data_IF_785905300152
#
_entry.id   IF_785905300152
#
_cell.length_a   1.000
_cell.length_b   1.000
_cell.length_c   1.000
_cell.angle_alpha   90.00
_cell.angle_beta   90.00
_cell.angle_gamma   90.00
#
_symmetry.space_group_name_H-M   'P 1'
#
loop_
_entity.id
_entity.type
_entity.pdbx_description
1 polymer ?
#
# COMPACT_ATOMS: atom_id res chain seq x y z
N UNK A 1 10.87 7.52 -16.10
CA UNK A 1 9.62 6.76 -15.82
C UNK A 1 8.69 7.62 -14.75
N UNK A 2 7.63 8.47 -14.81
CA UNK A 2 7.30 9.10 -14.15
C UNK A 2 7.46 8.50 -12.42
N UNK A 3 7.94 9.59 -11.61
CA UNK A 3 7.76 9.12 -9.95
C UNK A 3 6.30 9.18 -9.62
N UNK A 4 5.87 8.20 -9.04
CA UNK A 4 4.56 8.66 -8.24
C UNK A 4 5.01 8.54 -6.63
N UNK A 5 4.04 9.48 -5.85
CA UNK A 5 4.77 9.94 -5.01
C UNK A 5 3.52 10.34 -3.66
N UNK A 6 3.60 10.27 -2.56
CA UNK A 6 2.32 10.45 -1.75
C UNK A 6 2.05 11.85 -1.49
N UNK A 7 0.84 12.83 -2.27
CA UNK A 7 1.13 14.64 -1.78
C UNK A 7 0.47 14.65 -1.10
N UNK A 8 -0.41 13.97 -0.20
CA UNK A 8 -1.76 14.04 0.85
C UNK A 8 -1.44 13.06 1.76
N UNK A 9 -1.67 13.25 3.19
CA UNK A 9 -2.24 12.72 4.03
C UNK A 9 -3.56 13.05 4.28
N UNK A 10 -4.08 11.81 4.68
CA UNK A 10 -5.45 12.40 5.03
C UNK A 10 -5.99 12.20 6.49
N UNK A 11 -5.28 10.66 6.66
CA UNK A 11 -5.66 9.90 8.53
C UNK A 11 -3.88 9.58 8.52
N UNK A 12 -3.79 8.33 9.49
CA UNK A 12 -2.86 7.76 9.60
C UNK A 12 -3.18 6.14 8.54
N UNK A 13 -3.80 5.99 7.77
CA UNK A 13 -4.17 4.79 6.84
C UNK A 13 -4.24 5.54 5.86
N UNK A 14 -4.56 6.70 5.52
CA UNK A 14 -5.49 6.96 3.98
C UNK A 14 -4.24 7.94 3.81
N UNK A 15 -4.13 7.97 2.33
CA UNK A 15 -3.39 8.89 1.58
C UNK A 15 -3.52 9.16 0.11
N UNK A 16 -3.26 10.19 -0.40
CA UNK A 16 -3.31 10.12 -1.40
C UNK A 16 -1.60 10.67 -2.56
N UNK A 17 -2.07 9.65 -3.52
CA UNK A 17 -0.75 9.97 -4.90
C UNK A 17 -1.13 10.37 -6.19
N UNK A 18 -0.13 10.92 -6.34
CA UNK A 18 0.01 11.84 -7.86
C UNK A 18 -0.27 11.00 -9.21
N UNK A 19 -1.00 9.92 -8.92
CA UNK A 19 -1.03 8.88 -9.87
C UNK A 19 -2.79 8.61 -10.02
N UNK A 20 -3.37 8.02 -11.31
CA UNK A 20 -4.39 8.53 -11.56
C UNK A 20 -4.71 7.44 -12.60
N UNK A 21 -6.02 7.48 -13.08
CA UNK A 21 -6.15 7.19 -14.53
C UNK A 21 -5.58 7.26 -15.91
N UNK A 22 -5.47 8.65 -15.75
CA UNK A 22 -4.51 8.98 -17.23
C UNK A 22 -2.67 8.53 -16.68
N UNK A 23 -2.34 7.56 -15.63
CA UNK A 23 -1.61 7.04 -15.42
C UNK A 23 -1.73 5.40 -15.61
N UNK A 24 -3.21 4.88 -15.74
CA UNK A 24 -3.72 3.53 -16.18
C UNK A 24 -3.48 3.12 -14.72
N UNK A 25 -3.89 3.48 -13.23
CA UNK A 25 -4.39 3.22 -12.21
C UNK A 25 -5.59 3.03 -12.25
N UNK A 26 -6.14 1.70 -11.62
CA UNK A 26 -6.98 1.36 -11.48
C UNK A 26 -7.47 0.83 -9.87
N UNK A 27 -8.84 1.11 -9.53
CA UNK A 27 -9.50 0.56 -8.32
C UNK A 27 -9.03 -1.14 -7.72
N UNK A 28 -8.35 -1.16 -6.48
CA UNK A 28 -8.03 -2.73 -6.52
C UNK A 28 -6.28 -2.90 -6.92
N UNK A 29 -5.38 -1.80 -7.54
CA UNK A 29 -4.12 -2.44 -7.43
C UNK A 29 -3.43 -2.01 -6.29
N UNK A 30 -2.61 -2.79 -5.85
CA UNK A 30 -1.68 -2.98 -4.73
C UNK A 30 -0.61 -1.95 -5.17
N UNK A 31 0.03 -0.97 -4.29
CA UNK A 31 1.19 -0.06 -4.45
C UNK A 31 2.21 -0.33 -3.24
N UNK A 32 3.34 -0.48 -3.35
CA UNK A 32 4.54 -0.37 -2.55
C UNK A 32 5.35 0.93 -1.99
N UNK A 33 4.89 1.34 -0.79
CA UNK A 33 5.48 2.28 -0.47
C UNK A 33 7.04 2.25 -0.38
N UNK A 34 8.07 2.68 -0.79
CA UNK A 34 9.73 2.86 -0.83
C UNK A 34 9.64 3.96 0.13
N UNK A 35 10.77 3.71 1.38
CA UNK A 35 11.68 4.30 1.86
C UNK A 35 12.83 5.58 0.96
N UNK A 36 13.34 6.41 1.59
CA UNK A 36 14.04 7.17 1.03
C UNK A 36 15.40 6.69 0.56
N UNK A 37 15.67 5.43 1.43
CA UNK A 37 17.20 4.73 1.62
C UNK A 37 16.45 3.59 0.16
N UNK A 38 15.50 3.51 -0.28
CA UNK A 38 14.83 2.24 -1.39
C UNK A 38 14.45 1.16 -0.72
N UNK A 39 14.35 0.70 0.81
CA UNK A 39 13.98 0.19 1.68
C UNK A 39 12.44 -0.46 1.54
N UNK A 40 11.80 -1.31 0.52
CA UNK A 40 10.25 -1.72 0.94
C UNK A 40 9.82 -1.14 2.23
N UNK A 41 8.76 -0.23 1.96
CA UNK A 41 8.33 0.05 3.67
C UNK A 41 7.20 -1.26 4.11
N UNK A 42 6.27 -0.52 3.42
CA UNK A 42 5.18 -1.34 3.68
C UNK A 42 3.91 -0.89 1.69
N UNK A 43 3.40 -2.37 1.76
CA UNK A 43 1.94 -2.26 1.34
C UNK A 43 0.88 -1.28 1.03
N UNK A 44 0.18 -0.67 0.00
CA UNK A 44 -1.11 -0.10 0.57
C UNK A 44 -1.75 -0.82 -0.94
N UNK A 45 -3.15 -0.39 -0.77
CA UNK A 45 -4.12 -0.51 -2.07
C UNK A 45 -4.82 0.71 -2.51
N UNK A 46 -4.99 0.45 -3.87
CA UNK A 46 -5.62 1.56 -4.05
C UNK A 46 -7.09 1.63 -4.48
N UNK A 47 -7.94 2.67 -3.42
CA UNK A 47 -9.57 2.23 -3.37
C UNK A 47 -10.05 3.16 -4.64
N UNK A 48 -9.78 4.16 -4.58
CA UNK A 48 -10.70 5.11 -5.54
C UNK A 48 -9.63 5.62 -6.60
N UNK A 49 -10.06 5.70 -7.62
CA UNK A 49 -8.81 6.36 -8.49
C UNK A 49 -9.56 7.90 -9.46
N UNK A 50 -9.34 8.82 -9.22
CA UNK A 50 -9.69 9.76 -10.14
C UNK A 50 -8.27 10.56 -11.37
N UNK A 51 -9.16 11.25 -12.34
CA UNK A 51 -7.97 11.73 -13.87
C UNK A 51 -6.50 11.34 -13.09
N UNK A 52 -5.91 12.23 -11.79
CA UNK A 52 -4.70 12.43 -11.98
C UNK A 52 -4.12 12.15 -10.57
N UNK A 53 -4.95 11.62 -9.77
CA UNK A 53 -4.45 11.36 -8.56
C UNK A 53 -5.42 10.28 -7.62
N UNK A 54 -4.70 9.14 -6.88
CA UNK A 54 -5.50 8.59 -6.27
C UNK A 54 -5.63 8.10 -4.56
N UNK A 55 -6.49 7.23 -4.06
CA UNK A 55 -6.98 7.89 -2.78
C UNK A 55 -6.47 6.53 -2.34
N UNK A 56 -5.54 5.68 -1.29
CA UNK A 56 -4.75 4.73 -1.37
C UNK A 56 -5.07 4.20 0.53
N UNK A 57 -5.43 3.40 0.87
CA UNK A 57 -5.40 2.71 1.94
C UNK A 57 -3.83 2.00 2.55
N UNK A 58 -3.46 1.83 3.14
CA UNK A 58 -2.48 1.85 3.63
C UNK A 58 -2.21 0.12 4.60
N UNK A 59 -1.74 -0.75 4.46
CA UNK A 59 -2.08 -2.07 5.39
C UNK A 59 -0.20 -2.02 5.91
N UNK A 60 -0.60 -2.21 7.52
CA UNK A 60 1.03 -2.37 8.60
C UNK A 60 0.60 -1.22 9.26
N UNK A 61 1.82 -1.12 10.29
CA UNK A 61 2.03 -0.31 11.78
C UNK A 61 2.83 1.13 11.42
N UNK A 62 3.63 1.23 10.09
CA UNK A 62 4.83 1.74 10.26
C UNK A 62 4.13 3.35 9.68
N UNK A 63 4.30 4.97 10.23
CA UNK A 63 3.61 5.71 9.54
C UNK A 63 4.03 6.14 7.98
N UNK A 64 3.77 7.26 7.60
CA UNK A 64 3.23 7.40 6.31
C UNK A 64 3.97 8.66 5.94
N UNK A 65 5.04 8.94 5.39
CA UNK A 65 5.72 9.84 5.03
C UNK A 65 5.03 11.13 3.97
N UNK A 66 4.52 12.27 4.23
CA UNK A 66 4.65 12.69 2.29
C UNK A 66 6.12 13.13 1.94
N UNK A 67 5.69 13.19 0.24
CA UNK A 67 6.89 12.76 -0.60
C UNK A 67 7.56 11.38 -0.81
N UNK A 68 7.01 10.44 0.13
CA UNK A 68 7.31 8.92 -0.12
C UNK A 68 7.35 8.35 -1.35
N UNK A 69 8.35 7.70 -2.03
CA UNK A 69 7.86 7.03 -3.36
C UNK A 69 7.17 6.08 -3.31
N UNK A 70 6.26 6.31 -4.49
CA UNK A 70 5.39 4.93 -4.71
C UNK A 70 5.28 3.90 -5.81
N UNK A 71 5.82 2.73 -6.04
CA UNK A 71 5.73 1.87 -6.89
C UNK A 71 4.28 1.20 -6.91
N UNK A 72 3.78 1.15 -8.06
CA UNK A 72 2.79 0.42 -8.52
C UNK A 72 2.69 -1.05 -9.04
N UNK A 73 2.18 -1.64 -8.28
CA UNK A 73 1.80 -3.44 -8.71
C UNK A 73 1.04 -3.41 -10.09
N UNK A 74 1.54 -3.48 -11.30
CA UNK A 74 -0.06 -4.15 -11.93
C UNK A 74 -0.46 -6.14 -11.56
N UNK A 75 -1.39 -5.76 -11.91
CA UNK A 75 -1.92 -7.04 -11.73
C UNK A 75 -1.40 -8.42 -12.34
N UNK A 76 -1.47 -7.76 -13.92
CA UNK A 76 -0.75 -8.89 -15.01
C UNK A 76 0.15 -9.98 -14.99
N UNK A 77 1.50 -9.42 -13.96
CA UNK A 77 2.36 -10.49 -13.86
C UNK A 77 2.29 -11.12 -12.62
N UNK A 78 1.90 -11.12 -11.28
CA UNK A 78 2.09 -11.92 -10.14
C UNK A 78 0.31 -12.20 -9.83
N UNK A 79 -0.05 -13.06 -9.56
CA UNK A 79 -1.02 -13.62 -8.68
C UNK A 79 -0.13 -13.46 -7.53
N UNK A 80 -1.02 -12.24 -6.37
CA UNK A 80 -0.64 -12.79 -5.07
C UNK A 80 -1.85 -12.84 -4.41
N UNK A 81 -1.55 -14.58 -4.20
CA UNK A 81 -2.24 -14.88 -3.06
C UNK A 81 -1.66 -14.51 -1.65
N UNK A 82 -3.26 -14.16 -1.15
CA UNK A 82 -2.93 -13.84 0.06
C UNK A 82 -2.59 -15.02 1.07
N UNK A 83 -1.48 -15.17 0.84
CA UNK A 83 -1.10 -16.26 2.62
C UNK A 83 -1.90 -15.53 3.70
N UNK A 84 -2.77 -15.61 3.74
CA UNK A 84 -3.40 -15.62 5.48
C UNK A 84 -2.63 -16.66 6.42
N UNK A 85 -1.95 -15.71 6.96
CA UNK A 85 -1.11 -16.30 8.35
C UNK A 85 -1.79 -16.41 9.31
N UNK A 86 -2.56 -18.18 9.25
CA UNK A 86 -3.20 -18.06 10.56
C UNK A 86 -2.24 -17.97 11.64
N UNK A 87 -2.16 -17.49 13.07
CA UNK A 87 -1.64 -17.33 13.67
C UNK A 87 -1.93 -18.41 14.94
N UNK A 88 -0.86 -19.32 14.98
CA UNK A 88 -1.11 -20.73 15.65
C UNK A 88 -0.99 -20.15 17.39
N UNK A 89 -2.18 -19.76 17.89
CA UNK A 89 -2.73 -19.09 19.33
C UNK A 89 -2.55 -20.56 19.96
N UNK A 90 -1.23 -20.24 20.44
CA UNK A 90 -0.69 -21.72 21.44
C UNK A 90 -1.66 -20.92 22.49
N UNK A 91 -2.28 -22.03 22.86
CA UNK A 91 -3.15 -21.98 24.22
C UNK A 91 -2.08 -23.23 25.09
N UNK A 92 -1.29 -22.34 26.10
CA UNK A 92 -0.54 -22.81 27.24
C UNK A 92 -2.29 -23.61 27.98
N UNK A 93 -1.57 -24.72 28.15
CA UNK A 93 -2.78 -25.38 29.13
C UNK A 93 -2.00 -24.97 30.42
N UNK A 94 -2.72 -24.19 31.45
CA UNK A 94 -2.41 -24.08 32.83
C UNK A 94 -3.19 -25.22 34.02
N UNK A 95 -2.25 -25.86 33.74
CA UNK A 95 -2.14 -26.98 35.12
C UNK A 95 -1.99 -26.13 36.20
N UNK A 96 -3.19 -26.03 37.36
CA UNK A 96 -3.27 -25.66 38.52
C UNK A 96 -4.92 -26.01 38.90
#
# INVERSE_FOLDING_TARGET
MKQVEIIRILDDTSFIINAGTNKGIKPGYYIDVLKRDKSYNYIAKVEEVYPELSLCTRYGEQRLFYGEVVRIRYPDAFNIETKVIKSKTNRRKKRG
#
